data_IF_388292857303
#
_entry.id   IF_388292857303
#
_cell.length_a   1.000
_cell.length_b   1.000
_cell.length_c   1.000
_cell.angle_alpha   90.00
_cell.angle_beta   90.00
_cell.angle_gamma   90.00
#
_symmetry.space_group_name_H-M   'P 1'
#
loop_
_entity.id
_entity.type
_entity.pdbx_description
1 polymer ?
#
# COMPACT_ATOMS: atom_id res chain seq x y z
N UNK A 1 3.35 -13.06 19.86
CA UNK A 1 2.96 -11.89 19.45
C UNK A 1 3.67 -11.32 20.59
N UNK A 2 4.17 -10.31 20.09
CA UNK A 2 5.30 -9.24 21.48
C UNK A 2 5.09 -8.20 21.67
N UNK A 3 3.92 -7.36 21.38
CA UNK A 3 3.76 -5.94 21.70
C UNK A 3 2.66 -6.49 22.92
N UNK A 4 3.29 -5.74 24.17
CA UNK A 4 2.03 -5.66 25.07
C UNK A 4 0.93 -4.51 24.67
N UNK A 5 -0.17 -4.30 25.65
CA UNK A 5 -1.28 -3.57 25.29
C UNK A 5 -0.98 -2.31 25.74
N UNK A 6 -1.18 -1.24 24.69
CA UNK A 6 -0.91 -0.04 24.21
C UNK A 6 0.49 0.08 23.65
N UNK A 7 1.42 -1.35 23.34
CA UNK A 7 2.46 -1.28 22.19
C UNK A 7 2.63 -0.35 20.93
N UNK A 8 3.01 0.18 20.42
CA UNK A 8 3.51 0.20 18.86
C UNK A 8 4.31 -0.59 18.31
N UNK A 9 4.09 -0.62 16.91
CA UNK A 9 5.00 -1.28 15.86
C UNK A 9 5.01 0.05 15.07
N UNK A 10 6.31 0.56 14.84
CA UNK A 10 6.78 1.56 13.93
C UNK A 10 7.31 0.82 12.21
N UNK A 11 6.38 1.29 11.40
CA UNK A 11 7.23 0.65 10.11
C UNK A 11 7.75 2.27 9.39
N UNK A 12 8.62 2.49 8.81
CA UNK A 12 9.33 3.36 7.86
C UNK A 12 9.60 2.59 6.23
N UNK A 13 8.95 3.29 5.66
CA UNK A 13 9.02 2.66 3.88
C UNK A 13 9.08 4.01 2.75
N UNK A 14 9.76 3.30 2.08
CA UNK A 14 9.32 3.91 0.45
C UNK A 14 8.11 3.95 -0.26
N UNK A 15 7.26 2.64 0.41
CA UNK A 15 6.12 2.06 0.15
C UNK A 15 4.89 3.19 0.10
N UNK A 16 4.22 3.26 -0.85
CA UNK A 16 2.93 4.25 -0.19
C UNK A 16 1.79 3.91 0.34
N UNK A 17 1.49 4.64 1.04
CA UNK A 17 0.07 4.00 1.83
C UNK A 17 -1.11 3.58 0.88
N UNK A 18 -1.42 3.55 -0.12
CA UNK A 18 -1.91 3.01 -0.95
C UNK A 18 -1.99 1.18 -1.10
N UNK A 19 -0.35 1.42 -1.08
CA UNK A 19 0.56 -0.21 -0.80
C UNK A 19 0.35 -1.00 0.00
N UNK A 20 1.11 -0.02 1.10
CA UNK A 20 1.11 -0.56 2.23
C UNK A 20 0.32 -0.47 3.35
N UNK A 21 -0.58 -0.06 3.76
CA UNK A 21 -1.62 -0.29 4.47
C UNK A 21 -2.39 -1.02 4.45
N UNK A 22 -2.85 -2.09 3.08
CA UNK A 22 -3.24 -3.05 2.94
C UNK A 22 -3.27 -4.00 4.08
N UNK A 23 -1.55 -4.40 3.87
CA UNK A 23 -0.76 -5.14 4.64
C UNK A 23 -0.86 -5.28 6.36
N UNK A 24 -1.37 -3.91 6.80
CA UNK A 24 -1.24 -3.56 8.21
C UNK A 24 -2.67 -3.72 8.44
N UNK A 25 -4.05 -3.44 7.50
CA UNK A 25 -4.98 -3.44 7.88
C UNK A 25 -5.88 -4.46 8.04
N UNK A 26 -5.48 -5.33 9.11
CA UNK A 26 -5.89 -6.72 8.92
C UNK A 26 -6.67 -6.63 10.87
N UNK A 27 -7.96 -6.96 10.90
CA UNK A 27 -8.34 -7.07 12.28
C UNK A 27 -8.22 -7.76 13.65
N UNK A 28 -7.42 -8.80 12.33
CA UNK A 28 -6.56 -10.38 13.36
C UNK A 28 -5.73 -9.35 14.35
N UNK A 29 -4.53 -8.77 13.73
CA UNK A 29 -4.19 -7.29 14.69
C UNK A 29 -4.43 -6.92 15.40
N UNK A 30 -5.32 -6.53 15.83
CA UNK A 30 -6.18 -5.46 16.97
C UNK A 30 -5.49 -3.84 17.14
N UNK A 31 -5.35 -3.58 15.56
CA UNK A 31 -4.49 -2.37 15.91
C UNK A 31 -4.94 -1.30 15.40
N UNK A 32 -4.71 -0.27 15.52
CA UNK A 32 -5.50 1.41 14.75
C UNK A 32 -3.66 1.37 13.84
N UNK A 33 -4.20 2.27 12.74
CA UNK A 33 -3.21 2.53 12.17
C UNK A 33 -2.80 4.17 11.78
N UNK A 34 -1.94 4.77 11.85
CA UNK A 34 -1.81 5.90 11.47
C UNK A 34 -0.56 6.38 10.65
N UNK A 35 -0.82 6.85 9.17
CA UNK A 35 0.18 6.77 8.06
C UNK A 35 0.83 8.67 8.44
N UNK A 36 1.96 8.80 8.60
CA UNK A 36 2.19 10.14 8.24
C UNK A 36 3.88 10.20 7.08
N UNK A 37 3.99 11.40 6.89
CA UNK A 37 5.10 11.24 5.56
C UNK A 37 5.94 11.98 5.76
N UNK A 38 7.21 11.99 5.44
CA UNK A 38 9.03 12.59 5.92
C UNK A 38 9.85 12.86 4.67
N UNK A 39 9.90 13.74 4.76
CA UNK A 39 11.36 14.47 3.23
C UNK A 39 10.30 15.22 2.11
N UNK A 40 10.99 16.27 1.96
CA UNK A 40 10.90 17.33 1.09
C UNK A 40 10.99 16.82 -0.68
N UNK A 41 12.10 16.11 -0.67
CA UNK A 41 12.41 15.61 -1.93
C UNK A 41 12.06 13.71 -2.48
N UNK A 42 12.44 13.11 -1.11
CA UNK A 42 12.33 12.32 -1.35
C UNK A 42 11.27 11.42 0.07
N UNK A 43 9.95 11.06 -0.54
CA UNK A 43 9.08 10.76 0.49
C UNK A 43 9.06 9.27 1.37
N UNK A 44 9.37 9.44 2.16
CA UNK A 44 9.12 8.36 3.59
C UNK A 44 7.90 8.48 4.15
N UNK A 45 7.33 7.25 4.26
CA UNK A 45 5.89 7.05 5.16
C UNK A 45 6.41 5.82 6.19
N UNK A 46 5.66 6.73 7.37
CA UNK A 46 5.65 6.86 8.62
C UNK A 46 4.87 5.83 9.09
N UNK A 47 4.39 4.44 9.36
CA UNK A 47 3.23 3.94 9.95
C UNK A 47 3.18 3.64 10.88
N UNK A 48 2.43 3.79 11.74
CA UNK A 48 2.56 4.07 13.52
C UNK A 48 1.13 3.16 13.84
N UNK A 49 1.57 1.54 14.32
CA UNK A 49 0.37 0.37 14.60
C UNK A 49 0.34 0.78 16.02
N UNK A 50 -1.07 0.98 16.88
CA UNK A 50 -0.79 1.04 18.38
C UNK A 50 -2.04 0.22 18.30
N UNK A 51 -1.44 -0.93 19.48
CA UNK A 51 -1.85 -2.51 19.99
C UNK A 51 -3.38 -2.01 20.80
N UNK A 52 -4.43 -2.26 20.56
CA UNK A 52 -5.90 -2.19 21.55
C UNK A 52 -6.52 -0.84 20.60
N UNK A 53 -5.91 -0.20 19.79
CA UNK A 53 -7.08 0.21 18.79
C UNK A 53 -7.75 -0.23 17.62
N UNK A 54 -8.22 0.39 16.53
CA UNK A 54 -9.13 -0.31 15.44
C UNK A 54 -9.27 0.53 14.41
N UNK A 55 -9.18 -0.36 13.25
CA UNK A 55 -9.09 0.16 12.16
C UNK A 55 -10.56 1.31 11.65
N UNK A 56 -10.10 2.12 10.65
CA UNK A 56 -11.06 3.01 9.82
C UNK A 56 -12.27 2.07 9.15
N UNK A 57 -13.88 2.15 8.81
CA UNK A 57 -13.95 1.15 7.45
C UNK A 57 -13.41 1.26 6.30
N UNK A 58 -12.81 3.08 6.38
CA UNK A 58 -12.10 3.04 4.59
C UNK A 58 -10.55 2.04 4.98
N UNK A 59 -10.07 1.46 6.06
CA UNK A 59 -8.97 1.06 6.46
C UNK A 59 -9.58 -0.32 5.92
N UNK A 60 -10.26 -0.79 6.07
CA UNK A 60 -11.27 -2.51 5.96
C UNK A 60 -11.24 -2.73 4.54
N UNK A 61 -11.89 -1.48 3.84
CA UNK A 61 -12.41 -1.48 2.73
C UNK A 61 -11.03 -1.62 1.55
N UNK A 62 -10.38 -0.23 2.12
CA UNK A 62 -9.10 -0.59 1.19
C UNK A 62 -8.28 -2.01 1.38
N UNK A 63 -7.69 -2.57 2.56
CA UNK A 63 -7.29 -3.93 2.64
C UNK A 63 -8.14 -5.11 1.82
N UNK A 64 -9.31 -5.27 2.02
CA UNK A 64 -10.08 -5.96 1.12
C UNK A 64 -10.11 -6.05 -0.45
N UNK A 65 -10.55 -4.58 -0.79
CA UNK A 65 -10.11 -4.20 -2.33
C UNK A 65 -8.41 -4.60 -3.13
N UNK A 66 -7.35 -4.72 -2.02
CA UNK A 66 -6.34 -4.95 -2.29
C UNK A 66 -5.77 -6.20 -2.26
N UNK A 67 -6.77 -7.31 -1.82
CA UNK A 67 -6.49 -8.52 -1.61
C UNK A 67 -7.42 -9.06 -2.76
N UNK A 68 -8.81 -8.78 -2.52
CA UNK A 68 -10.06 -8.74 -3.82
C UNK A 68 -9.97 -8.46 -4.53
N UNK A 69 -9.19 -7.98 -5.85
CA UNK A 69 -8.96 -6.78 -6.94
C UNK A 69 -10.07 -7.35 -8.05
N UNK A 70 -11.05 -6.45 -7.86
CA UNK A 70 -12.23 -6.52 -8.86
C UNK A 70 -11.70 -7.44 -10.25
N UNK A 71 -12.58 -7.93 -10.62
CA UNK A 71 -11.96 -8.74 -11.97
C UNK A 71 -12.11 -7.55 -12.81
N UNK A 72 -10.57 -7.62 -13.78
CA UNK A 72 -10.52 -6.60 -14.73
C UNK A 72 -10.88 -7.31 -16.03
N UNK A 73 -12.59 -6.69 -16.82
CA UNK A 73 -12.22 -7.26 -18.20
C UNK A 73 -11.59 -6.57 -18.85
N UNK A 74 -10.51 -7.43 -18.99
CA UNK A 74 -9.13 -7.39 -20.27
C UNK A 74 -10.09 -6.68 -21.99
N UNK A 75 -10.20 -5.62 -22.21
CA UNK A 75 -10.87 -4.78 -23.22
C UNK A 75 -8.93 -5.44 -24.10
N UNK A 76 -8.98 -6.42 -24.51
CA UNK A 76 -7.93 -6.91 -25.83
C UNK A 76 -7.84 -5.43 -26.82
N UNK A 77 -7.39 -4.67 -26.05
CA UNK A 77 -6.95 -3.67 -27.30
C UNK A 77 -6.54 -4.45 -28.52
N UNK A 78 -6.61 -4.91 -29.25
CA UNK A 78 -5.79 -5.60 -30.86
C UNK A 78 -4.29 -4.63 -30.93
N UNK A 79 -3.23 -5.40 -30.81
CA UNK A 79 -2.52 -4.66 -30.73
C UNK A 79 -1.68 -5.02 -32.59
N UNK A 80 -2.30 -4.57 -33.25
CA UNK A 80 -2.17 -4.44 -34.74
C UNK A 80 -1.42 -3.53 -35.06
N UNK A 81 0.28 -3.47 -35.08
CA UNK A 81 0.91 -2.46 -35.71
C UNK A 81 1.38 -1.38 -35.31
N UNK A 82 1.87 -1.30 -33.62
CA UNK A 82 3.44 -0.05 -33.34
C UNK A 82 3.92 -0.60 -32.69
N UNK A 83 4.95 -0.88 -33.20
CA UNK A 83 6.70 -1.13 -33.02
C UNK A 83 7.13 -0.99 -31.80
N UNK A 84 7.70 -2.43 -31.07
CA UNK A 84 7.80 -3.02 -29.73
C UNK A 84 9.81 -2.45 -30.33
N UNK A 85 10.38 -0.87 -30.80
CA UNK A 85 11.40 -0.23 -31.04
C UNK A 85 11.90 0.93 -30.14
N UNK A 86 11.24 1.32 -29.28
CA UNK A 86 11.33 2.65 -28.77
C UNK A 86 11.91 2.26 -27.39
N UNK A 87 12.88 1.31 -26.66
CA UNK A 87 14.15 1.02 -26.52
C UNK A 87 15.16 1.30 -26.70
N UNK A 88 15.55 1.28 -28.16
CA UNK A 88 16.45 1.48 -29.39
C UNK A 88 16.47 3.01 -29.65
N UNK A 89 16.06 3.31 -28.80
CA UNK A 89 15.55 5.18 -29.15
C UNK A 89 16.05 5.91 -27.99
N UNK A 90 16.57 5.24 -27.05
CA UNK A 90 17.51 5.86 -26.08
C UNK A 90 18.81 6.05 -26.01
N UNK A 91 19.23 6.95 -26.62
CA UNK A 91 20.50 7.36 -27.32
C UNK A 91 21.53 8.21 -25.88
N UNK A 92 22.69 7.54 -25.53
CA UNK A 92 23.16 7.95 -23.94
C UNK A 92 24.39 8.52 -24.75
#
# INVERSE_FOLDING_TARGET
>A
RVLCPGGRFISISFAQPHFRTPLYANDVYGWSIRTDKFGDCFHFFFYTMERGGTLTQQQRDQAHRFFHPPAVEHVYLSDSDHDEDFLRRIDI
#
